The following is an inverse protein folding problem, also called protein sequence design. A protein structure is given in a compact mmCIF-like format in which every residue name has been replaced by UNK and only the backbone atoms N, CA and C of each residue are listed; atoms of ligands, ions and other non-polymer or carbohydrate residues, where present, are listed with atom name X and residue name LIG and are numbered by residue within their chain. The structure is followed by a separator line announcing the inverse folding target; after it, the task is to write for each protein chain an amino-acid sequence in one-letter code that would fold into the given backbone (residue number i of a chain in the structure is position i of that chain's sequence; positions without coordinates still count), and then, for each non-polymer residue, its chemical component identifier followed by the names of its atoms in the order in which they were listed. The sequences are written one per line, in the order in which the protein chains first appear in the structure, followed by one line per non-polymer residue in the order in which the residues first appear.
data_IF_142480826426
#
_entry.id   IF_142480826426
#
_cell.length_a   1.000
_cell.length_b   1.000
_cell.length_c   1.000
_cell.angle_alpha   90.00
_cell.angle_beta   90.00
_cell.angle_gamma   90.00
#
_symmetry.space_group_name_H-M   'P 1'
#
loop_
_entity.id
_entity.type
_entity.pdbx_description
1 polymer ?
#
# COMPACT_ATOMS: atom_id res chain seq x y z
N UNK A 1 -4.78 6.42 -4.95
CA UNK A 1 -4.88 6.13 -3.26
C UNK A 1 -6.28 6.98 -2.65
N UNK A 2 -7.32 7.01 -1.87
CA UNK A 2 -8.07 7.28 -1.59
C UNK A 2 -8.06 8.14 -0.18
N UNK A 3 -8.26 9.52 0.42
CA UNK A 3 -8.50 9.80 1.69
C UNK A 3 -9.82 10.36 2.13
N UNK A 4 -10.15 9.28 3.06
CA UNK A 4 -11.85 9.70 4.01
C UNK A 4 -11.15 9.66 4.96
N UNK A 5 -10.26 10.57 5.24
CA UNK A 5 -10.04 11.20 7.08
C UNK A 5 -8.71 11.99 7.25
N UNK A 6 -8.04 12.14 8.08
CA UNK A 6 -6.75 12.52 8.71
C UNK A 6 -5.82 11.46 8.72
N UNK A 7 -4.78 10.96 7.92
CA UNK A 7 -4.04 10.09 7.79
C UNK A 7 -3.01 9.60 8.82
N UNK A 8 -2.77 10.94 9.88
CA UNK A 8 -2.27 10.43 10.47
C UNK A 8 -2.78 10.71 11.95
N UNK A 9 -4.18 10.76 12.06
CA UNK A 9 -4.92 10.25 13.23
C UNK A 9 -4.39 9.52 14.65
N UNK A 10 -3.96 8.45 13.75
CA UNK A 10 -3.63 7.38 15.05
C UNK A 10 -1.59 7.32 14.75
N UNK A 11 -1.21 8.29 14.53
CA UNK A 11 0.12 8.13 13.55
C UNK A 11 1.13 8.80 14.86
N UNK A 12 2.22 7.98 15.89
CA UNK A 12 2.95 8.75 16.54
C UNK A 12 4.35 8.92 15.95
N UNK A 13 4.68 10.09 15.52
CA UNK A 13 6.21 10.46 15.02
C UNK A 13 7.61 10.21 15.62
N UNK A 14 7.46 9.27 16.21
CA UNK A 14 8.82 8.30 16.93
C UNK A 14 9.00 7.20 16.07
N UNK A 15 8.27 6.48 15.28
CA UNK A 15 8.09 5.37 14.69
C UNK A 15 7.74 5.25 13.54
N UNK A 16 8.39 4.36 12.98
CA UNK A 16 7.92 4.18 11.55
C UNK A 16 6.17 2.84 11.29
N UNK A 17 5.65 3.58 10.58
CA UNK A 17 4.83 2.73 10.53
C UNK A 17 4.42 2.35 9.30
N UNK A 18 4.48 0.88 8.71
CA UNK A 18 4.23 -0.03 7.92
C UNK A 18 2.64 -0.65 8.07
N UNK A 19 2.06 -0.79 6.79
CA UNK A 19 0.62 -1.59 6.74
C UNK A 19 0.38 -2.89 6.34
N UNK A 20 0.27 -3.74 6.68
CA UNK A 20 0.51 -4.95 6.20
C UNK A 20 -1.25 -5.61 5.09
N UNK A 21 -0.57 -6.20 4.37
CA UNK A 21 -2.37 -6.79 3.55
C UNK A 21 -2.39 -8.21 4.24
N UNK A 22 -3.68 -8.71 3.75
CA UNK A 22 -4.33 -9.89 4.95
C UNK A 22 -3.60 -10.71 4.02
N UNK A 23 -2.43 -11.30 3.72
CA UNK A 23 -2.06 -12.46 3.32
C UNK A 23 -0.35 -12.24 3.22
N UNK A 24 0.15 -13.87 3.48
CA UNK A 24 1.54 -14.01 4.04
C UNK A 24 2.19 -14.06 2.54
N UNK A 25 3.90 -13.51 2.50
CA UNK A 25 4.33 -13.20 1.11
C UNK A 25 4.50 -14.83 0.69
N UNK A 26 4.87 -15.92 1.11
CA UNK A 26 4.68 -17.16 0.22
C UNK A 26 3.29 -17.85 -0.45
N UNK A 27 1.94 -16.91 0.05
CA UNK A 27 0.62 -17.28 -0.26
C UNK A 27 0.42 -16.67 -1.34
N UNK A 28 1.18 -15.33 -1.61
CA UNK A 28 0.66 -14.70 -3.05
C UNK A 28 1.79 -14.96 -3.92
N UNK A 29 0.56 -15.34 -5.25
CA UNK A 29 1.29 -16.10 -6.43
C UNK A 29 2.63 -14.77 -6.76
N UNK A 30 1.89 -13.61 -7.18
CA UNK A 30 3.04 -12.47 -7.73
C UNK A 30 3.90 -12.17 -6.65
N UNK A 31 3.33 -11.52 -5.32
CA UNK A 31 4.47 -11.50 -4.52
C UNK A 31 5.85 -12.65 -4.27
N UNK A 32 5.32 -13.49 -4.22
CA UNK A 32 6.28 -14.60 -3.33
C UNK A 32 7.45 -14.56 -5.16
N UNK A 33 6.68 -14.46 -6.15
CA UNK A 33 7.55 -14.59 -7.29
C UNK A 33 8.32 -13.61 -7.60
N UNK A 34 7.67 -12.32 -7.58
CA UNK A 34 8.95 -11.13 -6.99
C UNK A 34 9.67 -11.40 -6.06
N UNK A 35 9.29 -11.66 -4.90
CA UNK A 35 10.18 -11.88 -3.67
C UNK A 35 11.27 -12.81 -4.09
N UNK A 36 10.66 -14.05 -4.33
CA UNK A 36 12.00 -15.37 -4.95
C UNK A 36 12.80 -15.05 -5.81
N UNK A 37 12.24 -14.18 -7.18
CA UNK A 37 13.30 -13.55 -8.02
C UNK A 37 14.23 -12.65 -7.71
N UNK A 38 13.75 -12.29 -6.33
CA UNK A 38 15.07 -10.90 -5.64
C UNK A 38 15.89 -11.98 -4.84
N UNK A 39 15.49 -12.56 -3.90
CA UNK A 39 16.21 -13.32 -2.77
C UNK A 39 16.09 -15.14 -2.89
N UNK A 40 17.03 -15.64 -2.83
CA UNK A 40 17.54 -17.19 -2.87
C UNK A 40 17.64 -17.73 -1.81
N UNK A 41 17.93 -17.00 -0.53
CA UNK A 41 19.20 -17.56 0.70
C UNK A 41 18.20 -18.05 1.36
N UNK A 42 18.64 -19.11 3.04
CA UNK A 42 17.61 -19.40 3.84
C UNK A 42 16.93 -18.35 4.69
N UNK A 43 17.45 -17.31 4.62
CA UNK A 43 16.93 -15.95 5.34
C UNK A 43 15.54 -15.85 4.63
N UNK A 44 15.54 -15.98 3.30
CA UNK A 44 14.32 -15.63 2.15
C UNK A 44 13.41 -16.53 2.16
N UNK A 45 13.65 -17.78 2.41
CA UNK A 45 12.71 -18.98 2.94
C UNK A 45 12.23 -18.51 4.11
N UNK A 46 12.24 -17.91 5.08
CA UNK A 46 11.97 -17.49 6.38
C UNK A 46 10.94 -16.32 6.50
N UNK A 47 11.49 -15.96 5.60
CA UNK A 47 10.24 -13.94 5.31
C UNK A 47 9.21 -14.45 4.54
N UNK A 48 9.37 -16.08 3.55
CA UNK A 48 7.84 -16.10 2.85
C UNK A 48 7.05 -16.50 4.21
N UNK A 49 7.34 -16.96 5.12
CA UNK A 49 5.95 -16.63 6.38
C UNK A 49 5.40 -15.73 6.88
N UNK A 50 5.91 -14.48 6.64
CA UNK A 50 5.69 -12.96 6.82
C UNK A 50 4.43 -12.60 5.99
N UNK A 51 3.67 -11.75 7.36
CA UNK A 51 2.60 -10.90 6.01
C UNK A 51 3.69 -9.95 4.89
N UNK A 52 2.88 -9.65 4.01
CA UNK A 52 3.16 -8.56 2.94
C UNK A 52 3.12 -7.26 3.72
N UNK A 53 3.99 -6.72 3.75
CA UNK A 53 3.67 -5.34 3.90
C UNK A 53 3.93 -4.55 2.66
N UNK A 54 2.75 -3.47 2.21
CA UNK A 54 2.45 -2.47 1.21
C UNK A 54 3.87 -1.55 1.13
N UNK A 55 4.13 -1.84 0.02
CA UNK A 55 5.79 -0.54 -0.21
C UNK A 55 4.78 0.70 -0.46
N UNK A 56 3.59 0.98 -1.17
CA UNK A 56 2.80 1.83 -1.61
C UNK A 56 2.43 3.16 -0.14
N UNK A 57 2.88 2.46 0.92
CA UNK A 57 2.34 3.31 2.06
C UNK A 57 3.22 3.25 3.21
N UNK A 58 3.74 4.24 3.56
CA UNK A 58 4.63 4.34 4.60
C UNK A 58 4.53 5.51 5.65
N UNK A 59 4.31 5.39 6.62
CA UNK A 59 4.13 6.96 7.60
C UNK A 59 5.24 7.01 8.67
N UNK A 60 5.73 7.89 8.93
CA UNK A 60 6.89 8.06 10.07
C UNK A 60 7.34 9.90 10.43
N UNK A 61 8.65 9.67 11.62
CA UNK A 61 9.18 10.81 11.23
C UNK A 61 10.33 10.94 9.69
N UNK A 62 10.16 12.01 9.09
CA UNK A 62 10.60 12.45 7.97
C UNK A 62 12.03 12.08 8.07
N UNK A 63 13.08 12.09 9.21
CA UNK A 63 14.62 11.27 9.42
C UNK A 63 14.49 9.96 9.67
N UNK A 64 13.39 9.55 9.53
CA UNK A 64 13.24 8.27 9.82
C UNK A 64 12.95 7.36 8.62
N UNK A 65 11.83 8.00 7.94
CA UNK A 65 11.76 8.00 6.26
C UNK A 65 12.89 7.69 5.49
N UNK A 66 13.11 8.96 5.95
CA UNK A 66 14.63 8.97 4.67
C UNK A 66 15.65 8.25 4.95
N UNK A 67 15.94 7.94 6.05
CA UNK A 67 16.86 6.46 6.20
C UNK A 67 16.55 5.41 5.53
N UNK A 68 15.11 5.31 5.65
CA UNK A 68 14.33 3.99 5.76
C UNK A 68 14.34 3.71 3.93
N UNK A 69 14.35 4.78 3.76
CA UNK A 69 13.80 5.05 1.95
C UNK A 69 15.39 5.03 1.39
N UNK A 70 16.53 5.52 1.99
CA UNK A 70 18.03 4.93 1.78
C UNK A 70 18.33 3.75 1.17
N UNK A 71 17.87 3.44 2.82
CA UNK A 71 18.31 1.75 2.56
C UNK A 71 17.72 0.50 1.86
N UNK A 72 16.22 1.01 1.74
CA UNK A 72 15.74 0.34 0.55
C UNK A 72 16.03 0.58 -1.00
N UNK A 73 16.30 2.08 -1.54
CA UNK A 73 17.03 2.71 -2.58
C UNK A 73 18.33 1.42 -2.59
N UNK A 74 19.02 1.40 -1.38
CA UNK A 74 20.80 0.66 -1.46
C UNK A 74 20.20 -0.42 -1.60
N UNK A 75 19.33 -1.29 -0.55
CA UNK A 75 18.99 -2.48 -1.54
C UNK A 75 18.28 -2.94 -2.34
N UNK A 76 17.70 -2.09 -3.08
CA UNK A 76 17.42 -2.32 -4.80
C UNK A 76 18.31 -2.31 -5.90
N UNK A 77 19.04 -1.52 -5.47
CA UNK A 77 20.71 -1.52 -5.76
C UNK A 77 21.20 -2.50 -5.96
N UNK A 78 21.54 -3.26 -4.89
CA UNK A 78 22.38 -4.49 -4.58
C UNK A 78 21.88 -5.21 -5.59
N UNK A 79 20.10 -5.48 -5.56
CA UNK A 79 19.48 -6.62 -6.14
C UNK A 79 19.04 -6.75 -7.70
N UNK A 80 19.53 -5.28 -8.09
CA UNK A 80 18.93 -4.73 -9.75
C UNK A 80 19.53 -5.53 -10.91
N UNK A 81 20.88 -6.28 -10.43
CA UNK A 81 21.23 -6.97 -11.63
C UNK A 81 21.27 -8.72 -11.60
N UNK A 82 19.60 -9.05 -10.59
CA UNK A 82 19.60 -10.41 -10.21
C UNK A 82 18.36 -10.69 -11.33
N UNK A 83 18.83 -11.84 -12.50
CA UNK A 83 17.74 -11.82 -13.47
C UNK A 83 16.40 -12.02 -13.62
N UNK A 84 16.17 -12.18 -12.22
CA UNK A 84 14.31 -12.41 -11.77
C UNK A 84 14.17 -11.61 -11.50
N UNK A 85 15.07 -10.12 -10.83
CA UNK A 85 14.43 -9.23 -9.64
C UNK A 85 14.31 -7.77 -11.03
N UNK A 86 13.77 -7.79 -11.70
CA UNK A 86 13.39 -6.76 -12.38
C UNK A 86 11.66 -6.30 -12.75
N UNK A 87 11.49 -5.09 -13.29
CA UNK A 87 10.10 -5.17 -13.80
C UNK A 87 9.44 -3.98 -13.06
N UNK A 88 8.57 -3.77 -12.94
CA UNK A 88 7.26 -2.65 -12.06
C UNK A 88 6.77 -3.57 -10.80
N UNK A 89 7.32 -2.68 -9.78
CA UNK A 89 6.64 -3.39 -8.71
C UNK A 89 8.35 -4.23 -7.61
N UNK A 90 8.80 -4.18 -8.23
CA UNK A 90 10.35 -4.58 -7.24
C UNK A 90 10.76 -3.74 -5.91
N UNK A 91 10.08 -2.53 -6.00
CA UNK A 91 10.00 -1.63 -4.74
C UNK A 91 9.70 -2.74 -3.78
N UNK A 92 8.31 -3.21 -4.33
CA UNK A 92 7.63 -4.37 -3.20
C UNK A 92 8.36 -5.66 -2.55
N UNK A 93 9.02 -6.61 -2.63
CA UNK A 93 10.25 -7.27 -2.37
C UNK A 93 11.19 -6.23 -1.81
N UNK A 94 12.11 -5.12 -1.64
CA UNK A 94 12.56 -4.90 -1.43
C UNK A 94 12.54 -4.40 -0.42
N UNK A 95 11.27 -3.55 -0.29
CA UNK A 95 10.37 -3.32 0.91
C UNK A 95 10.16 -4.18 2.06
N UNK A 96 9.73 -5.65 1.49
CA UNK A 96 9.42 -6.94 2.69
C UNK A 96 10.84 -6.78 3.46
N UNK A 97 11.59 -7.16 2.21
CA UNK A 97 13.25 -7.58 2.74
C UNK A 97 14.06 -6.47 4.18
N UNK A 98 13.59 -5.42 3.57
CA UNK A 98 14.20 -4.38 4.93
C UNK A 98 13.70 -4.44 5.85
N UNK A 99 12.23 -4.18 5.76
CA UNK A 99 11.42 -3.77 6.67
C UNK A 99 11.54 -5.16 7.67
N UNK A 100 11.66 -6.69 7.32
CA UNK A 100 11.78 -7.79 8.09
C UNK A 100 13.08 -8.20 8.71
N UNK A 101 14.19 -7.83 8.32
CA UNK A 101 15.72 -7.79 8.40
C UNK A 101 16.35 -6.81 9.08
N UNK A 102 15.80 -5.57 9.31
CA UNK A 102 16.49 -4.64 9.88
C UNK A 102 15.79 -4.09 11.11
N UNK A 103 14.96 -4.92 11.82
CA UNK A 103 14.41 -4.27 12.78
C UNK A 103 15.09 -3.60 14.00
N UNK A 104 16.25 -3.93 14.13
CA UNK A 104 17.40 -2.70 15.27
C UNK A 104 17.69 -1.29 14.42
N UNK A 105 17.71 -1.16 13.01
CA UNK A 105 17.79 0.23 11.69
C UNK A 105 16.62 0.92 12.86
N UNK A 106 15.18 0.56 12.34
CA UNK A 106 14.00 1.08 12.77
C UNK A 106 13.10 0.79 13.12
N UNK A 107 12.82 1.50 14.75
CA UNK A 107 11.46 1.24 15.16
C UNK A 107 10.49 1.15 14.72
N UNK A 108 9.90 0.16 14.26
CA UNK A 108 8.45 0.21 13.32
C UNK A 108 7.36 -0.46 14.33
N UNK A 109 6.27 -0.47 13.46
CA UNK A 109 5.35 -0.85 13.89
C UNK A 109 4.30 -1.29 12.29
N UNK A 110 4.15 -2.61 12.22
CA UNK A 110 3.73 -3.07 11.71
C UNK A 110 1.72 -3.17 11.80
N UNK A 111 1.16 -2.09 10.95
CA UNK A 111 -0.35 -2.39 11.61
C UNK A 111 -0.95 -3.11 10.28
N UNK A 112 -1.81 -3.98 10.99
CA UNK A 112 -2.19 -5.20 9.94
C UNK A 112 -3.26 -4.78 9.63
N UNK A 113 -4.46 -4.75 8.51
CA UNK A 113 -5.79 -4.52 8.16
C UNK A 113 -6.59 -5.01 8.57
N UNK A 114 -7.48 -3.69 8.84
CA UNK A 114 -8.41 -4.34 9.96
C UNK A 114 -8.14 -3.91 11.57
N UNK A 115 -7.23 -3.52 11.88
CA UNK A 115 -6.93 -3.56 13.42
C UNK A 115 -6.99 -2.38 13.77
N UNK A 116 -7.41 -2.28 15.09
CA UNK A 116 -8.06 -1.34 15.51
C UNK A 116 -6.75 -0.26 15.54
N UNK A 117 -7.31 0.70 15.35
CA UNK A 117 -6.61 2.24 15.27
C UNK A 117 -5.54 1.99 14.26
N UNK A 118 -5.86 1.06 12.93
CA UNK A 118 -5.11 1.16 11.65
C UNK A 118 -5.64 2.35 10.87
N UNK A 119 -5.04 3.35 10.22
CA UNK A 119 -5.59 4.33 9.94
C UNK A 119 -5.67 4.24 8.02
N UNK A 120 -5.23 3.48 7.49
CA UNK A 120 -5.00 2.80 6.23
C UNK A 120 -5.14 1.19 6.27
N UNK A 121 -6.31 1.08 4.94
CA UNK A 121 -6.56 -0.09 4.64
C UNK A 121 -6.10 -0.27 3.09
N UNK A 122 -5.14 -1.54 2.78
CA UNK A 122 -4.47 -2.29 1.33
C UNK A 122 -6.05 -2.66 0.94
N UNK A 123 -6.00 -2.89 -0.28
CA UNK A 123 -7.53 -3.51 -0.92
C UNK A 123 -6.63 -4.15 -1.97
N UNK A 124 -5.29 -4.48 -2.61
CA UNK A 124 -5.32 -5.23 -2.93
C UNK A 124 -5.29 -6.43 -3.32
N UNK A 125 -5.05 -7.15 -2.15
CA UNK A 125 -5.08 -8.49 -1.80
C UNK A 125 -5.89 -9.09 -0.70
N UNK A 126 -7.18 -8.28 -0.78
CA UNK A 126 -8.26 -8.36 0.27
C UNK A 126 -9.26 -9.24 -0.71
N UNK A 127 -9.02 -10.62 -0.41
CA UNK A 127 -9.71 -11.30 -1.37
C UNK A 127 -10.73 -12.53 -0.84
N UNK A 128 -11.42 -11.74 0.87
CA UNK A 128 -12.17 -12.59 1.68
C UNK A 128 -13.47 -11.59 1.84
N UNK A 129 -13.25 -10.80 1.82
CA UNK A 129 -14.39 -9.30 2.43
C UNK A 129 -14.43 -8.36 1.61
N UNK A 130 -13.94 -7.89 0.40
CA UNK A 130 -14.48 -6.67 -0.33
C UNK A 130 -15.49 -7.05 -0.86
N UNK A 131 -16.00 -8.34 -1.63
CA UNK A 131 -17.06 -8.74 -2.38
C UNK A 131 -18.21 -8.71 -1.70
N UNK A 132 -18.07 -9.30 -0.98
CA UNK A 132 -19.53 -9.64 0.27
C UNK A 132 -20.65 -8.02 0.71
N UNK A 133 -19.92 -6.71 0.93
CA UNK A 133 -20.51 -6.24 1.59
C UNK A 133 -20.05 -4.40 1.15
N UNK A 134 -20.04 -4.42 0.04
CA UNK A 134 -20.30 -2.92 -1.10
C UNK A 134 -21.46 -2.82 -0.93
N UNK A 135 -22.79 -3.41 -0.67
CA UNK A 135 -23.25 -2.69 -0.21
C UNK A 135 -24.01 -2.30 0.87
N UNK A 136 -23.10 -1.62 1.98
CA UNK A 136 -23.10 -1.01 3.07
C UNK A 136 -22.54 0.53 2.93
N UNK A 137 -22.34 1.13 1.33
CA UNK A 137 -22.44 2.55 0.81
C UNK A 137 -23.29 3.23 1.77
N UNK A 138 -23.22 3.68 2.70
CA UNK A 138 -23.74 4.86 3.55
C UNK A 138 -24.14 5.88 2.04
N UNK A 139 -25.05 6.15 1.26
CA UNK A 139 -25.71 7.31 1.14
C UNK A 139 -26.56 8.35 2.11
N UNK A 140 -26.41 9.58 2.63
CA UNK A 140 -27.15 9.94 3.45
C UNK A 140 -26.71 11.57 2.86
N UNK A 141 -27.89 12.40 2.91
CA UNK A 141 -28.28 13.23 2.64
C UNK A 141 -27.31 14.67 2.95
N UNK A 142 -26.76 15.52 2.02
CA UNK A 142 -26.34 16.83 2.46
C UNK A 142 -25.07 17.55 2.79
N UNK A 143 -23.77 16.30 2.17
CA UNK A 143 -22.67 16.71 2.63
C UNK A 143 -21.91 16.11 3.72
N UNK A 144 -20.42 15.63 3.54
CA UNK A 144 -19.47 15.66 2.89
C UNK A 144 -19.04 14.17 2.56
N UNK A 145 -18.30 13.90 1.44
CA UNK A 145 -17.94 12.91 1.00
C UNK A 145 -18.01 11.48 1.19
N UNK A 146 -18.82 10.40 0.89
CA UNK A 146 -18.96 9.46 1.28
C UNK A 146 -17.92 8.62 1.63
N UNK A 147 -17.72 7.89 3.01
CA UNK A 147 -16.38 7.09 3.83
C UNK A 147 -17.17 6.30 3.34
N UNK A 148 -16.09 4.72 2.56
CA UNK A 148 -15.88 3.95 2.48
C UNK A 148 -16.39 2.80 4.07
N UNK A 149 -16.50 1.88 4.63
CA UNK A 149 -16.86 1.58 5.37
C UNK A 149 -16.14 0.06 4.61
N UNK A 150 -15.58 -0.65 6.37
CA UNK A 150 -15.18 -1.79 6.22
C UNK A 150 -16.24 -3.10 6.65
N UNK A 151 -16.01 -3.86 6.12
CA UNK A 151 -16.63 -5.18 6.33
C UNK A 151 -16.27 -5.49 7.71
N UNK A 152 -15.96 -4.75 8.64
CA UNK A 152 -15.36 -5.12 10.21
C UNK A 152 -16.21 -3.12 11.00
N UNK A 153 -17.16 -2.79 9.98
CA UNK A 153 -17.68 -1.82 10.68
C UNK A 153 -16.76 -0.49 10.92
N UNK A 154 -15.46 -0.36 10.54
CA UNK A 154 -14.24 0.22 10.59
C UNK A 154 -14.31 1.31 9.56
N UNK A 155 -13.55 2.81 9.35
CA UNK A 155 -13.63 4.26 8.66
C UNK A 155 -12.51 3.78 8.45
N UNK A 156 -11.48 3.89 7.67
CA UNK A 156 -10.10 3.84 8.13
C UNK A 156 -9.72 5.50 7.16
N UNK A 157 -8.49 5.79 7.54
CA UNK A 157 -8.67 7.37 6.88
C UNK A 157 -8.19 6.92 5.61
N UNK A 158 -7.70 6.10 5.12
CA UNK A 158 -7.01 5.78 3.71
C UNK A 158 -7.22 4.54 3.24
N UNK A 159 -8.02 4.61 1.74
CA UNK A 159 -7.73 3.16 1.38
C UNK A 159 -6.70 3.71 -0.03
N UNK A 160 -5.87 2.66 0.14
CA UNK A 160 -4.83 2.36 -0.67
C UNK A 160 -5.03 1.13 -2.03
N UNK A 161 -4.49 1.56 -3.02
CA UNK A 161 -4.78 0.09 -4.21
C UNK A 161 -6.55 0.02 -4.11
N UNK A 162 -7.32 1.36 -3.88
CA UNK A 162 -8.62 1.22 -4.66
C UNK A 162 -8.79 0.90 -5.89
N UNK A 163 -8.08 1.22 -6.75
CA UNK A 163 -8.13 0.77 -8.62
C UNK A 163 -8.20 -1.07 -8.35
N UNK A 164 -7.42 -1.53 -7.73
CA UNK A 164 -7.10 -3.12 -7.82
C UNK A 164 -8.71 -4.06 -7.02
N UNK A 165 -9.45 -3.20 -6.73
CA UNK A 165 -10.64 -3.79 -6.64
C UNK A 165 -11.63 -3.42 -7.18
N UNK A 166 -12.31 -3.93 -8.52
CA UNK A 166 -13.40 -3.59 -9.69
C UNK A 166 -14.09 -2.70 -9.59
N UNK A 167 -15.19 -3.38 -8.23
CA UNK A 167 -16.69 -2.61 -8.14
C UNK A 167 -15.94 -1.09 -7.94
N UNK A 168 -15.07 -0.60 -7.01
CA UNK A 168 -14.95 0.35 -6.25
C UNK A 168 -13.86 1.16 -7.07
N UNK A 169 -13.09 0.95 -8.06
CA UNK A 169 -12.02 1.69 -8.82
C UNK A 169 -13.82 1.67 -10.17
N UNK A 170 -14.78 1.07 -10.39
CA UNK A 170 -15.45 1.45 -10.99
C UNK A 170 -16.83 2.96 -10.35
N UNK A 171 -16.95 2.90 -9.13
CA UNK A 171 -17.79 3.55 -8.27
C UNK A 171 -16.85 4.65 -8.22
N UNK A 172 -15.19 4.82 -8.07
CA UNK A 172 -14.69 6.30 -7.77
C UNK A 172 -14.53 6.90 -9.36
N UNK A 173 -14.55 6.24 -10.15
CA UNK A 173 -14.31 6.62 -11.66
C UNK A 173 -15.74 7.16 -12.05
N UNK A 174 -16.88 6.65 -11.68
CA UNK A 174 -18.20 6.82 -11.74
C UNK A 174 -18.64 8.63 -11.33
N UNK A 175 -18.00 8.47 -9.68
CA UNK A 175 -18.31 9.65 -9.17
C UNK A 175 -17.67 10.62 -9.24
N UNK A 176 -16.38 10.42 -9.85
CA UNK A 176 -15.17 11.57 -9.50
C UNK A 176 -14.16 11.98 -10.60
N UNK A 177 -14.33 11.10 -12.10
CA UNK A 177 -13.92 11.22 -13.33
C UNK A 177 -14.57 11.60 -14.40
N UNK A 178 -15.74 11.35 -14.23
CA UNK A 178 -16.71 12.35 -15.58
C UNK A 178 -17.45 13.88 -15.05
N UNK A 179 -16.56 14.44 -14.28
CA UNK A 179 -17.25 15.76 -13.77
C UNK A 179 -16.35 17.38 -14.09
N UNK A 180 -14.75 16.32 -13.21
CA UNK A 180 -13.82 17.90 -13.00
C UNK A 180 -12.68 18.04 -14.06
N UNK A 181 -12.14 16.39 -14.70
CA UNK A 181 -11.05 16.60 -15.01
C UNK A 181 -10.58 16.73 -16.48
N UNK A 182 -11.91 17.04 -17.53
CA UNK A 182 -11.99 17.67 -19.14
C UNK A 182 -12.17 18.83 -19.76
N UNK A 183 -12.15 19.96 -18.83
CA UNK A 183 -13.13 20.44 -19.06
C UNK A 183 -12.17 22.03 -19.01
N UNK A 184 -10.67 22.49 -18.42
CA UNK A 184 -10.10 23.38 -18.10
C UNK A 184 -8.45 23.44 -17.61
N UNK A 185 -8.04 22.26 -18.12
CA UNK A 185 -6.67 22.21 -17.80
C UNK A 185 -5.79 21.91 -19.08
N UNK A 186 -5.23 23.11 -19.91
CA UNK A 186 -4.73 22.60 -21.22
C UNK A 186 -3.18 22.76 -21.12
N UNK A 187 -2.58 21.72 -20.05
CA UNK A 187 -1.38 21.26 -19.55
C UNK A 187 -1.08 19.75 -19.00
N UNK A 188 -1.08 18.72 -20.19
CA UNK A 188 -0.47 17.69 -19.93
C UNK A 188 -0.16 17.48 -21.48
N UNK A 189 0.65 17.65 -22.31
CA UNK A 189 1.83 17.76 -23.27
C UNK A 189 2.78 17.74 -22.79
N UNK A 190 3.78 16.45 -22.01
CA UNK A 190 4.82 16.16 -21.88
C UNK A 190 5.59 15.98 -23.38
N UNK A 191 5.71 17.16 -23.91
CA UNK A 191 6.56 16.93 -24.81
C UNK A 191 8.35 16.45 -24.54
N UNK A 192 8.48 15.27 -24.76
CA UNK A 192 10.10 14.76 -25.08
C UNK A 192 10.51 15.63 -26.59
N UNK A 193 11.35 16.58 -25.88
CA UNK A 193 12.19 17.03 -27.18
C UNK A 193 13.44 16.84 -26.54
N UNK A 194 14.44 16.16 -28.02
CA UNK A 194 15.81 15.85 -27.68
C UNK A 194 17.01 16.44 -26.82
#
# INVERSE_FOLDING_TARGET
VIFQGNPFRHIYFNKTYMFSEDKRLGTSGMNRAWFRGCYHNDRAAKMLKEKIICSGVTMGKPTQLLLYLKTMVAEMMRIRNRPHCQGIGIDQPAHNWVAYRAPSLFPKIVLVNGEKNNPVWNMALNSRHAHRNISKYMWEEGRPLPKLMTDRNATPDVLHQYDRHRALAKWYREKFTDRDCDRNHPEHTISIVP
#
